data_IF_279200461204
#
_entry.id   IF_279200461204
#
_cell.length_a   1.000
_cell.length_b   1.000
_cell.length_c   1.000
_cell.angle_alpha   90.00
_cell.angle_beta   90.00
_cell.angle_gamma   90.00
#
_symmetry.space_group_name_H-M   'P 1'
#
loop_
_entity.id
_entity.type
_entity.pdbx_description
1 polymer ?
#
# COMPACT_ATOMS: atom_id res chain seq x y z
N UNK A 1 -7.17 14.86 -3.53
CA UNK A 1 -7.56 16.11 -3.16
C UNK A 1 -8.09 17.07 -3.62
N UNK A 2 -6.90 17.77 -4.78
CA UNK A 2 -7.89 19.06 -5.74
C UNK A 2 -8.42 18.69 -6.49
N UNK A 3 -8.21 17.01 -7.07
CA UNK A 3 -9.73 16.52 -7.85
C UNK A 3 -11.19 16.37 -7.57
N UNK A 4 -11.35 16.82 -6.11
CA UNK A 4 -12.81 17.04 -5.97
C UNK A 4 -13.31 15.13 -5.94
N UNK A 5 -12.68 14.41 -5.95
CA UNK A 5 -12.61 12.77 -5.64
C UNK A 5 -12.43 12.36 -4.10
N UNK A 6 -14.07 11.89 -3.31
CA UNK A 6 -14.00 11.52 -1.75
C UNK A 6 -12.88 10.35 -1.74
N UNK A 7 -12.07 10.34 -0.91
CA UNK A 7 -11.08 9.57 -0.67
C UNK A 7 -11.02 9.25 0.66
N UNK A 8 -10.37 8.07 0.97
CA UNK A 8 -10.41 7.42 2.96
C UNK A 8 -8.97 6.99 2.59
N UNK A 9 -7.95 8.12 4.03
CA UNK A 9 -6.80 7.85 4.17
C UNK A 9 -6.19 6.51 4.78
N UNK A 10 -4.84 6.25 4.58
CA UNK A 10 -4.80 4.97 5.02
C UNK A 10 -4.50 4.86 6.24
N UNK A 11 -4.28 5.56 7.33
CA UNK A 11 -4.75 5.72 8.89
C UNK A 11 -5.58 4.98 9.12
N UNK A 12 -6.90 6.28 8.33
CA UNK A 12 -8.42 5.59 8.75
C UNK A 12 -8.85 3.82 8.07
N UNK A 13 -8.20 3.51 7.18
CA UNK A 13 -8.01 2.29 6.79
C UNK A 13 -7.34 1.34 8.01
N UNK A 14 -6.24 1.64 8.26
CA UNK A 14 -5.32 0.71 9.21
C UNK A 14 -4.96 0.88 10.88
N UNK A 15 -5.67 2.00 11.15
CA UNK A 15 -6.18 2.94 12.39
C UNK A 15 -4.57 2.38 12.63
N UNK A 16 -3.73 2.66 12.23
CA UNK A 16 -2.09 2.92 12.53
C UNK A 16 -1.77 4.03 11.95
N UNK A 17 -0.61 5.21 13.19
CA UNK A 17 -0.57 6.20 12.04
C UNK A 17 0.96 5.72 10.87
N UNK A 18 1.04 7.19 10.54
CA UNK A 18 2.24 7.07 9.48
C UNK A 18 3.70 7.07 10.68
N UNK A 19 4.49 6.47 10.02
CA UNK A 19 6.06 6.46 10.80
C UNK A 19 6.77 5.91 9.61
N UNK A 20 8.17 6.24 10.96
CA UNK A 20 9.89 5.57 9.42
C UNK A 20 9.50 6.37 8.03
N UNK A 21 8.95 7.55 8.08
CA UNK A 21 8.79 8.03 6.35
C UNK A 21 8.19 7.88 5.43
N UNK A 22 6.72 6.73 5.80
CA UNK A 22 6.11 6.43 5.24
C UNK A 22 6.06 5.02 4.73
N UNK A 23 7.61 4.67 4.85
CA UNK A 23 7.73 3.39 4.71
C UNK A 23 7.27 2.02 4.86
N UNK A 24 6.26 2.30 6.11
CA UNK A 24 5.41 0.86 6.46
C UNK A 24 3.67 1.23 6.61
N UNK A 25 3.18 2.43 5.94
CA UNK A 25 1.98 2.81 5.92
C UNK A 25 1.01 1.91 5.12
N UNK A 26 1.24 1.33 4.74
CA UNK A 26 0.61 -0.06 3.37
C UNK A 26 1.26 -0.96 4.49
N UNK A 27 2.13 -1.59 5.17
CA UNK A 27 2.08 -2.60 5.32
C UNK A 27 1.61 -3.45 6.76
N UNK A 28 -0.05 -3.11 6.22
CA UNK A 28 -0.88 -4.04 7.26
C UNK A 28 -1.87 -4.84 6.51
N UNK A 29 -2.32 -5.48 8.04
CA UNK A 29 -2.80 -6.76 7.45
C UNK A 29 -4.46 -6.26 6.87
N UNK A 30 -4.94 -4.93 7.19
CA UNK A 30 -6.26 -4.94 6.40
C UNK A 30 -5.77 -4.16 5.15
N UNK A 31 -4.86 -4.21 5.11
CA UNK A 31 -4.60 -3.65 3.05
C UNK A 31 -4.37 -5.12 2.56
N UNK A 32 -3.04 -5.90 2.72
CA UNK A 32 -2.64 -7.37 2.47
C UNK A 32 -3.31 -8.26 2.28
N UNK A 33 -4.58 -8.50 3.52
CA UNK A 33 -5.69 -9.42 3.90
C UNK A 33 -6.68 -9.26 2.56
N UNK A 34 -7.00 -7.68 2.57
CA UNK A 34 -7.88 -7.68 1.24
C UNK A 34 -7.45 -7.72 0.14
N UNK A 35 -6.28 -7.40 -0.57
CA UNK A 35 -5.57 -8.01 -1.48
C UNK A 35 -5.12 -9.52 -1.58
N UNK A 36 -5.15 -10.35 -0.55
CA UNK A 36 -4.61 -11.50 -0.77
C UNK A 36 -5.70 -12.67 -0.60
N UNK A 37 -6.95 -12.15 0.31
CA UNK A 37 -7.85 -13.16 0.18
C UNK A 37 -8.79 -14.24 -1.10
N UNK A 38 -8.14 -15.09 -1.17
CA UNK A 38 -9.04 -15.74 -2.14
C UNK A 38 -10.52 -15.55 -2.25
N UNK A 39 -10.85 -15.49 -2.68
CA UNK A 39 -12.43 -15.39 -3.11
C UNK A 39 -13.23 -16.02 -3.71
N UNK A 40 -12.60 -17.64 -3.49
CA UNK A 40 -13.48 -18.65 -4.25
C UNK A 40 -12.87 -19.83 -2.80
N UNK A 41 -12.22 -19.69 -2.02
CA UNK A 41 -12.19 -20.09 -0.52
C UNK A 41 -12.80 -20.05 0.72
N UNK A 42 -13.67 -20.57 1.39
CA UNK A 42 -14.58 -19.59 2.23
C UNK A 42 -14.03 -19.34 3.47
N UNK A 43 -13.13 -20.19 3.87
CA UNK A 43 -12.32 -20.21 4.95
C UNK A 43 -10.94 -18.36 4.89
N UNK A 44 -10.99 -17.94 3.69
CA UNK A 44 -10.33 -17.25 3.88
C UNK A 44 -11.00 -15.62 3.69
N UNK A 45 -12.50 -15.87 3.08
CA UNK A 45 -14.12 -15.08 3.16
C UNK A 45 -14.28 -14.68 4.84
N UNK A 46 -14.56 -15.81 5.21
CA UNK A 46 -14.64 -15.67 6.99
C UNK A 46 -13.31 -15.06 7.87
N UNK A 47 -12.17 -15.60 7.61
CA UNK A 47 -11.08 -14.89 8.32
C UNK A 47 -11.20 -13.17 8.09
N UNK A 48 -11.20 -13.14 6.95
CA UNK A 48 -11.33 -11.33 6.31
C UNK A 48 -12.55 -10.90 6.93
N UNK A 49 -13.97 -11.43 6.61
CA UNK A 49 -15.11 -10.86 7.80
C UNK A 49 -14.99 -10.75 9.57
N UNK A 50 -14.39 -11.74 9.95
CA UNK A 50 -13.65 -11.92 10.73
C UNK A 50 -13.41 -10.77 11.70
N UNK A 51 -12.16 -10.34 10.60
CA UNK A 51 -11.04 -9.58 11.23
C UNK A 51 -11.43 -8.18 10.52
N UNK A 52 -12.48 -7.75 10.58
CA UNK A 52 -13.20 -6.60 9.49
C UNK A 52 -12.49 -5.93 8.39
N UNK A 53 -11.44 -7.04 7.48
CA UNK A 53 -11.13 -6.63 6.21
C UNK A 53 -11.81 -6.69 5.17
N UNK A 54 -11.69 -5.39 4.86
CA UNK A 54 -12.41 -5.77 3.04
C UNK A 54 -11.82 -5.83 2.25
N UNK A 55 -12.60 -6.61 0.89
CA UNK A 55 -11.92 -6.87 0.05
C UNK A 55 -11.22 -6.15 -1.34
N UNK A 56 -10.21 -5.68 -1.17
CA UNK A 56 -9.96 -4.70 -2.52
C UNK A 56 -9.68 -5.78 -4.53
N UNK A 57 -10.61 -5.02 -4.95
CA UNK A 57 -10.77 -5.80 -6.19
C UNK A 57 -10.08 -4.86 -7.29
N UNK A 58 -9.05 -3.85 -7.09
CA UNK A 58 -8.21 -3.26 -8.33
C UNK A 58 -7.39 -2.84 -7.40
N UNK A 59 -6.16 -2.46 -7.89
CA UNK A 59 -4.95 -1.65 -7.64
C UNK A 59 -3.90 -1.31 -7.93
N UNK A 60 -3.96 0.13 -8.23
CA UNK A 60 -3.43 1.30 -9.14
C UNK A 60 -1.81 1.62 -8.42
N UNK A 61 -1.03 0.91 -8.58
CA UNK A 61 0.50 1.55 -8.14
C UNK A 61 1.37 1.60 -9.35
N UNK A 62 2.02 2.48 -9.38
CA UNK A 62 2.95 2.69 -9.74
C UNK A 62 4.33 2.93 -8.96
N UNK A 63 5.72 3.00 -9.69
CA UNK A 63 6.60 2.92 -8.75
C UNK A 63 7.35 4.04 -9.44
N UNK A 64 8.00 4.68 -8.39
CA UNK A 64 9.24 5.23 -8.56
C UNK A 64 10.14 4.91 -9.60
N UNK A 65 10.48 5.85 -11.01
CA UNK A 65 11.43 5.37 -11.74
C UNK A 65 13.03 5.29 -11.50
N UNK A 66 13.03 3.71 -10.86
CA UNK A 66 14.82 3.65 -9.90
C UNK A 66 15.48 4.06 -11.16
N UNK A 67 15.03 3.19 -12.10
CA UNK A 67 16.04 3.16 -13.16
C UNK A 67 16.36 4.43 -13.94
N UNK A 68 15.68 5.46 -14.12
CA UNK A 68 16.04 7.02 -14.39
C UNK A 68 16.21 7.60 -13.40
N UNK A 69 16.36 6.88 -12.13
CA UNK A 69 17.48 7.63 -10.89
C UNK A 69 18.46 7.31 -10.54
N UNK A 70 18.51 5.81 -11.05
CA UNK A 70 20.62 5.78 -11.27
C UNK A 70 21.22 6.20 -12.47
N UNK A 71 20.51 6.48 -13.28
CA UNK A 71 21.25 6.71 -14.52
C UNK A 71 21.64 8.09 -14.61
N UNK A 72 21.52 9.18 -13.42
CA UNK A 72 21.05 10.53 -13.26
C UNK A 72 23.02 10.54 -12.99
N UNK A 73 24.01 11.55 -14.25
CA UNK A 73 25.09 11.43 -14.21
C UNK A 73 25.90 12.06 -12.04
N UNK A 74 24.95 12.06 -11.38
CA UNK A 74 25.22 13.05 -10.10
C UNK A 74 24.49 12.25 -9.26
N UNK A 75 23.53 10.55 -8.86
CA UNK A 75 23.09 10.12 -8.43
C UNK A 75 24.06 9.86 -7.04
N UNK A 76 23.78 9.79 -5.49
CA UNK A 76 24.64 9.11 -4.89
C UNK A 76 24.18 7.28 -4.54
N UNK A 77 25.08 6.72 -3.75
CA UNK A 77 24.41 5.36 -3.50
C UNK A 77 22.99 5.40 -2.47
N UNK A 78 23.23 6.78 -1.48
CA UNK A 78 21.88 7.36 -0.61
C UNK A 78 20.64 7.49 -1.27
N UNK A 79 21.02 8.39 -2.55
CA UNK A 79 19.93 8.46 -3.26
C UNK A 79 19.07 7.62 -4.13
N UNK A 80 19.64 6.06 -4.38
CA UNK A 80 19.51 5.17 -4.97
C UNK A 80 18.67 4.16 -3.93
N UNK A 81 19.55 4.04 -3.05
CA UNK A 81 18.64 3.08 -1.70
C UNK A 81 17.43 3.39 -1.28
N UNK A 82 16.87 4.83 -1.28
CA UNK A 82 15.99 5.17 -1.21
C UNK A 82 14.83 5.86 -2.07
N UNK A 83 14.71 5.62 -3.28
CA UNK A 83 14.20 5.11 -4.35
C UNK A 83 13.55 3.77 -4.50
#
# INVERSE_FOLDING_TARGET
DNAGVETIAIDDVTGFPEMMDGRVKTLHPNIHGGLLARRDLDSHLEAAKSNNIELIDLVVVNLYPFKETILKPDVTYADAVEN
#
